data_IF_059330017403
#
_entry.id   IF_059330017403
#
_cell.length_a   1.000
_cell.length_b   1.000
_cell.length_c   1.000
_cell.angle_alpha   90.00
_cell.angle_beta   90.00
_cell.angle_gamma   90.00
#
_symmetry.space_group_name_H-M   'P 1'
#
loop_
_entity.id
_entity.type
_entity.pdbx_description
1 polymer ?
#
# COMPACT_ATOMS: atom_id res chain seq x y z
N UNK A 1 -32.17 6.56 -11.73
CA UNK A 1 -31.52 6.53 -11.33
C UNK A 1 -30.09 6.74 -11.21
N UNK A 2 -30.07 8.57 -10.68
CA UNK A 2 -28.94 8.98 -11.52
C UNK A 2 -27.25 7.64 -10.90
N UNK A 3 -26.48 7.40 -11.55
CA UNK A 3 -25.31 6.53 -11.35
C UNK A 3 -24.15 7.32 -10.44
N UNK A 4 -24.93 6.96 -8.94
CA UNK A 4 -23.47 7.16 -8.10
C UNK A 4 -22.30 6.69 -8.51
N UNK A 5 -21.45 7.78 -8.72
CA UNK A 5 -20.26 7.50 -9.19
C UNK A 5 -19.35 6.42 -7.99
N UNK A 6 -19.35 5.45 -7.96
CA UNK A 6 -18.69 5.01 -7.27
C UNK A 6 -17.37 4.37 -7.25
N UNK A 7 -16.64 4.43 -6.01
CA UNK A 7 -14.88 4.60 -6.16
C UNK A 7 -14.72 2.92 -6.50
N UNK A 8 -13.85 3.06 -7.66
CA UNK A 8 -13.38 1.97 -8.45
C UNK A 8 -11.82 1.72 -8.43
N UNK A 9 -11.07 0.54 -8.56
CA UNK A 9 -9.53 0.21 -8.34
C UNK A 9 -8.89 1.41 -8.96
N UNK A 10 -9.29 1.51 -10.05
CA UNK A 10 -8.34 2.49 -10.88
C UNK A 10 -8.42 3.99 -10.41
N UNK A 11 -9.27 4.28 -9.48
CA UNK A 11 -9.35 6.14 -8.45
C UNK A 11 -8.48 5.77 -7.50
N UNK A 12 -7.57 4.45 -6.73
CA UNK A 12 -7.06 4.36 -6.01
C UNK A 12 -5.53 3.67 -6.29
N UNK A 13 -5.65 3.08 -7.38
CA UNK A 13 -4.05 2.95 -8.07
C UNK A 13 -3.49 4.30 -8.79
N UNK A 14 -4.44 5.13 -9.31
CA UNK A 14 -3.89 6.25 -10.39
C UNK A 14 -3.02 7.70 -8.99
N UNK A 15 -4.02 7.16 -7.47
CA UNK A 15 -2.99 7.53 -6.10
C UNK A 15 -2.05 6.79 -5.73
N UNK A 16 -1.87 5.43 -5.93
CA UNK A 16 -0.89 4.31 -5.91
C UNK A 16 0.27 4.92 -6.88
N UNK A 17 -0.02 4.94 -8.21
CA UNK A 17 1.22 5.29 -9.43
C UNK A 17 1.95 6.52 -8.90
N UNK A 18 1.29 7.38 -8.46
CA UNK A 18 1.92 9.32 -7.98
C UNK A 18 3.08 8.49 -6.75
N UNK A 19 3.22 7.88 -6.27
CA UNK A 19 3.96 7.52 -5.48
C UNK A 19 5.61 6.63 -5.85
N UNK A 20 5.60 5.75 -6.98
CA UNK A 20 6.33 4.91 -6.66
C UNK A 20 7.03 5.44 -7.99
N UNK A 21 8.65 5.55 -7.99
CA UNK A 21 9.57 5.95 -8.79
C UNK A 21 9.82 4.40 -9.48
N UNK A 22 8.91 3.80 -10.31
CA UNK A 22 9.09 2.42 -11.02
C UNK A 22 10.10 2.50 -12.26
N UNK A 23 11.10 2.18 -13.00
CA UNK A 23 11.24 1.83 -14.53
C UNK A 23 10.87 0.61 -14.51
N UNK A 24 9.67 -0.35 -13.88
CA UNK A 24 9.30 -1.67 -14.36
C UNK A 24 7.64 -1.20 -14.17
N UNK A 25 7.01 -2.12 -14.88
CA UNK A 25 5.45 -2.09 -15.06
C UNK A 25 5.31 -3.19 -13.66
N UNK A 26 4.68 -2.45 -12.94
CA UNK A 26 3.71 -3.53 -11.77
C UNK A 26 2.71 -3.89 -12.51
N UNK A 27 3.05 -5.44 -12.40
CA UNK A 27 1.42 -6.13 -12.40
C UNK A 27 0.24 -5.88 -12.27
N UNK A 28 -0.96 -5.85 -13.03
CA UNK A 28 -2.14 -5.50 -12.42
C UNK A 28 -2.86 -6.15 -11.56
N UNK A 29 -2.45 -7.85 -11.52
CA UNK A 29 -2.94 -8.49 -10.68
C UNK A 29 -2.15 -8.46 -9.16
N UNK A 30 -0.84 -8.01 -9.08
CA UNK A 30 -0.46 -7.64 -7.99
C UNK A 30 -0.58 -6.65 -6.99
N UNK A 31 -1.02 -5.82 -8.13
CA UNK A 31 -1.47 -4.24 -7.24
C UNK A 31 -3.15 -4.45 -7.03
N UNK A 32 -3.66 -5.41 -7.65
CA UNK A 32 -5.04 -5.80 -6.91
C UNK A 32 -5.02 -6.59 -5.81
N UNK A 33 -3.85 -7.49 -5.87
CA UNK A 33 -4.07 -8.02 -4.34
C UNK A 33 -3.58 -7.26 -3.08
N UNK A 34 -2.16 -6.41 -3.42
CA UNK A 34 -2.15 -5.11 -2.64
C UNK A 34 -3.37 -4.12 -2.58
N UNK A 35 -4.35 -4.26 -3.05
CA UNK A 35 -5.30 -3.36 -3.10
C UNK A 35 -6.54 -4.29 -1.82
N UNK A 36 -6.77 -5.57 -2.27
CA UNK A 36 -7.62 -6.50 -1.34
C UNK A 36 -6.80 -6.70 0.00
N UNK A 37 -5.49 -6.27 0.48
CA UNK A 37 -4.84 -6.60 1.68
C UNK A 37 -5.44 -5.44 2.13
N UNK A 38 -5.03 -4.36 1.26
CA UNK A 38 -5.27 -2.71 2.20
C UNK A 38 -6.56 -2.62 2.83
N UNK A 39 -7.66 -2.76 1.98
CA UNK A 39 -9.22 -2.81 2.08
C UNK A 39 -8.94 -3.89 3.78
N UNK A 40 -8.69 -4.94 3.68
CA UNK A 40 -8.96 -5.77 4.72
C UNK A 40 -8.82 -5.21 5.77
N UNK A 41 -6.99 -4.79 5.66
CA UNK A 41 -6.45 -3.86 6.86
C UNK A 41 -7.23 -2.70 7.70
N UNK A 42 -7.67 -2.11 6.45
CA UNK A 42 -7.93 -0.42 6.90
C UNK A 42 -9.45 -0.99 7.59
N UNK A 43 -10.16 -1.87 7.08
CA UNK A 43 -11.69 -2.23 7.63
C UNK A 43 -11.33 -3.30 9.04
N UNK A 44 -10.34 -4.07 9.10
CA UNK A 44 -9.97 -4.54 10.85
C UNK A 44 -10.04 -3.03 11.90
N UNK A 45 -8.86 -2.11 11.14
CA UNK A 45 -8.55 -1.45 12.03
C UNK A 45 -9.35 -0.07 11.93
N UNK A 46 -10.46 0.25 11.46
CA UNK A 46 -11.34 1.32 11.47
C UNK A 46 -12.45 0.47 12.12
N UNK A 47 -13.04 -0.67 12.37
CA UNK A 47 -13.81 -1.30 12.53
C UNK A 47 -15.12 -1.22 11.44
N UNK A 48 -14.68 -1.10 10.15
CA UNK A 48 -15.95 -0.54 8.94
C UNK A 48 -15.80 -1.66 8.16
N UNK A 49 -16.62 -1.56 7.00
CA UNK A 49 -17.08 -2.59 5.63
C UNK A 49 -16.95 -1.34 4.50
N UNK A 50 -16.08 -1.24 4.30
CA UNK A 50 -15.90 -0.59 2.49
C UNK A 50 -16.82 -1.48 1.39
N UNK A 51 -16.81 -2.81 1.75
CA UNK A 51 -17.59 -3.22 0.86
C UNK A 51 -17.03 -3.41 -0.72
N UNK A 52 -15.44 -3.50 -0.79
CA UNK A 52 -15.14 -3.85 -1.73
C UNK A 52 -15.22 -5.42 -2.43
N UNK A 53 -15.25 -4.93 -3.96
CA UNK A 53 -15.12 -6.50 -4.68
C UNK A 53 -14.22 -6.90 -5.60
N UNK A 54 -13.79 -7.73 -4.76
CA UNK A 54 -12.57 -7.90 -6.05
C UNK A 54 -12.48 -8.40 -7.69
N UNK A 55 -13.47 -9.04 -7.89
CA UNK A 55 -13.86 -9.81 -9.29
C UNK A 55 -14.43 -8.77 -10.32
N UNK A 56 -15.25 -7.66 -9.23
CA UNK A 56 -15.71 -6.55 -10.55
C UNK A 56 -14.92 -5.31 -9.75
N UNK A 57 -13.60 -5.11 -9.11
CA UNK A 57 -12.88 -4.17 -8.58
C UNK A 57 -13.34 -2.92 -8.30
N UNK A 58 -14.51 -2.82 -7.71
CA UNK A 58 -15.26 -1.58 -7.06
C UNK A 58 -15.68 -1.85 -5.93
N UNK A 59 -15.71 -0.50 -4.88
CA UNK A 59 -16.54 -0.64 -3.65
C UNK A 59 -18.45 -0.19 -3.93
N UNK A 60 -18.78 -0.82 -3.11
CA UNK A 60 -20.75 -0.43 -2.89
C UNK A 60 -20.97 1.10 -3.16
N UNK A 61 -19.73 1.77 -2.52
CA UNK A 61 -20.44 3.46 -2.80
C UNK A 61 -18.92 4.40 -3.17
N UNK A 62 -19.12 5.70 -2.81
CA UNK A 62 -17.97 6.57 -3.27
C UNK A 62 -17.30 6.97 -1.53
N UNK A 63 -15.90 6.62 -2.00
CA UNK A 63 -14.99 6.59 -0.75
C UNK A 63 -14.65 7.81 -0.68
N UNK A 64 -14.70 8.66 0.40
CA UNK A 64 -13.63 9.95 0.66
C UNK A 64 -12.32 9.89 0.11
N UNK A 65 -12.27 10.88 -0.08
CA UNK A 65 -10.82 11.27 -1.01
C UNK A 65 -9.61 10.26 0.95
N UNK A 66 -9.87 10.62 1.51
CA UNK A 66 -8.60 10.13 2.43
C UNK A 66 -8.80 8.79 2.86
N UNK A 67 -9.86 8.31 2.53
CA UNK A 67 -10.08 7.01 2.46
C UNK A 67 -9.42 6.28 1.32
N UNK A 68 -9.43 7.12 0.43
CA UNK A 68 -8.84 6.23 -0.93
C UNK A 68 -7.05 6.87 -0.61
N UNK A 69 -6.59 8.01 -0.42
CA UNK A 69 -5.49 8.22 -0.39
C UNK A 69 -4.68 7.20 0.85
N UNK A 70 -5.39 6.79 2.04
CA UNK A 70 -4.89 5.96 3.10
C UNK A 70 -4.37 4.53 2.54
N UNK A 71 -5.72 4.07 1.71
CA UNK A 71 -5.73 2.54 0.97
C UNK A 71 -4.52 2.77 -0.21
N UNK A 72 -4.21 3.89 -0.92
CA UNK A 72 -2.89 3.89 -1.52
C UNK A 72 -1.86 4.05 -1.06
N UNK A 73 -1.74 4.40 -0.07
CA UNK A 73 -0.45 4.63 0.66
C UNK A 73 -0.13 3.12 1.45
N UNK A 74 -1.02 2.26 1.43
CA UNK A 74 -0.84 0.93 2.04
C UNK A 74 -0.47 0.16 1.04
N UNK A 75 -1.05 0.54 0.16
CA UNK A 75 -0.86 -0.57 -1.52
C UNK A 75 1.13 0.58 -1.26
N UNK A 76 1.57 1.14 -0.96
CA UNK A 76 3.15 1.87 -1.53
C UNK A 76 3.81 0.79 -0.58
N UNK A 77 3.33 0.72 0.72
CA UNK A 77 4.11 -0.10 1.64
C UNK A 77 4.30 -1.10 1.59
N UNK A 78 3.25 -2.26 0.58
CA UNK A 78 3.32 -4.00 0.34
C UNK A 78 4.49 -3.40 -0.70
N UNK A 79 4.50 -2.66 -1.51
CA UNK A 79 5.25 -1.95 -3.03
C UNK A 79 6.94 -1.79 -2.38
N UNK A 80 7.19 -1.06 -1.09
CA UNK A 80 8.30 -1.00 -0.56
C UNK A 80 8.80 -2.00 0.13
N UNK A 81 7.74 -3.14 0.70
CA UNK A 81 8.36 -4.27 1.39
C UNK A 81 8.91 -5.36 0.35
N UNK A 82 8.45 -5.17 -1.07
CA UNK A 82 9.06 -6.26 -1.87
C UNK A 82 10.01 -5.64 -2.52
N UNK A 83 10.05 -4.61 -2.78
CA UNK A 83 11.51 -3.41 -3.08
C UNK A 83 12.98 -4.03 -1.98
N UNK A 84 12.40 -4.15 -0.73
CA UNK A 84 13.29 -4.14 0.44
C UNK A 84 13.33 -5.65 0.13
N UNK A 85 12.74 -6.70 -0.04
CA UNK A 85 12.89 -8.44 -0.35
C UNK A 85 13.74 -8.51 -1.47
N UNK A 86 13.75 -7.76 -2.62
CA UNK A 86 14.45 -7.85 -3.47
C UNK A 86 15.77 -7.61 -3.58
N UNK A 87 16.38 -5.90 -2.71
CA UNK A 87 17.40 -5.75 -2.31
C UNK A 87 18.01 -6.66 -1.73
N UNK A 88 17.39 -7.74 -0.31
CA UNK A 88 17.76 -8.46 0.38
C UNK A 88 18.53 -9.79 -0.54
N UNK A 89 17.57 -10.28 -1.78
CA UNK A 89 18.14 -11.39 -2.41
C UNK A 89 18.92 -10.92 -3.46
N UNK A 90 18.81 -9.75 -3.61
CA UNK A 90 20.49 -9.48 -4.83
C UNK A 90 22.00 -9.17 -3.45
N UNK A 91 21.65 -8.86 -2.58
CA UNK A 91 22.85 -8.57 -1.32
C UNK A 91 23.14 -10.28 -0.90
N UNK A 92 22.59 -11.19 -1.71
CA UNK A 92 23.02 -12.51 -1.38
C UNK A 92 22.44 -12.90 0.45
N UNK A 93 21.82 -12.49 1.19
CA UNK A 93 21.38 -12.82 2.18
C UNK A 93 20.63 -13.98 2.43
N UNK A 94 19.72 -14.58 1.40
CA UNK A 94 19.38 -15.85 1.55
C UNK A 94 20.46 -16.97 0.95
N UNK A 95 21.65 -16.64 0.89
CA UNK A 95 22.41 -17.41 -0.31
C UNK A 95 23.63 -18.39 0.44
N UNK A 96 24.55 -17.29 0.93
CA UNK A 96 25.62 -18.01 1.28
C UNK A 96 26.80 -16.83 2.25
N UNK A 97 27.21 -16.91 2.90
CA UNK A 97 28.39 -16.22 3.90
C UNK A 97 29.23 -15.24 2.31
N UNK A 98 28.76 -13.83 2.75
CA UNK A 98 29.73 -12.91 2.11
C UNK A 98 29.32 -11.66 2.72
N UNK A 99 30.74 -11.48 3.74
CA UNK A 99 30.69 -9.57 4.67
C UNK A 99 30.85 -8.97 2.93
N UNK A 100 30.10 -8.13 2.42
CA UNK A 100 30.32 -7.19 1.62
C UNK A 100 29.50 -5.68 2.31
N UNK A 101 30.80 -5.12 2.90
CA UNK A 101 30.48 -3.87 3.64
C UNK A 101 30.62 -2.41 2.25
N UNK A 102 29.47 -2.84 1.46
CA UNK A 102 29.41 -1.58 0.75
C UNK A 102 27.75 -1.38 0.19
N UNK A 103 26.90 -2.18 0.36
CA UNK A 103 25.53 -2.29 -0.02
C UNK A 103 24.55 -2.06 0.90
N UNK A 104 25.52 -1.94 2.64
CA UNK A 104 24.62 -1.43 3.22
C UNK A 104 23.52 -0.27 3.50
N UNK A 105 24.17 0.89 2.75
CA UNK A 105 23.45 1.89 3.01
C UNK A 105 22.07 1.83 1.82
N UNK A 106 21.99 1.26 0.67
CA UNK A 106 21.09 0.89 0.22
C UNK A 106 19.73 0.26 0.46
N UNK A 107 20.52 -1.00 1.40
CA UNK A 107 19.46 -1.63 2.43
C UNK A 107 19.05 -0.79 3.30
N UNK A 108 19.82 0.12 3.87
CA UNK A 108 18.92 1.36 5.10
C UNK A 108 18.51 2.09 4.34
N UNK A 109 18.36 2.63 3.09
CA UNK A 109 17.96 3.80 2.62
C UNK A 109 16.17 3.11 2.49
N UNK A 110 16.18 1.72 1.56
CA UNK A 110 15.04 1.31 1.53
C UNK A 110 14.25 0.97 2.78
N UNK A 111 15.02 0.29 4.22
CA UNK A 111 14.55 0.38 5.23
C UNK A 111 14.02 1.69 6.01
N UNK A 112 14.41 2.44 5.73
CA UNK A 112 13.59 4.07 6.43
C UNK A 112 12.79 4.82 5.41
N UNK A 113 13.00 4.31 4.48
CA UNK A 113 12.25 4.42 3.63
C UNK A 113 10.57 3.53 4.00
N UNK A 114 10.50 2.40 3.93
CA UNK A 114 9.40 1.68 4.22
C UNK A 114 8.86 1.83 5.72
N UNK A 115 10.12 2.27 6.87
CA UNK A 115 9.54 2.23 8.03
C UNK A 115 9.09 3.70 8.59
N UNK A 116 9.20 4.68 7.93
CA UNK A 116 8.83 6.03 7.41
C UNK A 116 7.13 5.59 7.02
N UNK A 117 6.94 5.19 5.80
CA UNK A 117 5.91 5.01 5.17
C UNK A 117 4.58 4.34 6.05
N UNK A 118 5.70 3.83 7.04
CA UNK A 118 4.35 2.29 7.72
C UNK A 118 3.90 3.34 8.88
N UNK A 119 5.05 4.45 9.34
CA UNK A 119 4.41 5.13 10.71
C UNK A 119 3.50 6.44 9.88
N UNK A 120 3.40 6.63 8.74
CA UNK A 120 2.52 7.76 8.01
C UNK A 120 1.15 7.01 8.03
N UNK A 121 1.13 5.57 7.11
CA UNK A 121 0.05 4.76 7.38
C UNK A 121 -0.83 4.52 8.88
N UNK A 122 -0.04 4.42 9.93
CA UNK A 122 -0.11 4.73 11.00
C UNK A 122 -1.05 5.49 11.87
N UNK A 123 -0.17 6.90 12.01
CA UNK A 123 -1.08 7.81 11.61
C UNK A 123 -2.21 8.47 11.22
N UNK A 124 -2.63 7.83 9.81
CA UNK A 124 -3.32 8.27 9.25
C UNK A 124 -4.49 7.48 9.37
N UNK A 125 -4.67 6.42 9.58
CA UNK A 125 -5.49 5.33 10.69
C UNK A 125 -6.23 5.93 12.16
N UNK A 126 -4.84 6.30 12.82
CA UNK A 126 -5.27 6.86 14.26
C UNK A 126 -6.50 7.47 13.95
N UNK A 127 -5.57 9.47 12.75
CA UNK A 127 -6.49 10.12 12.85
C UNK A 127 -7.91 9.92 12.27
N UNK A 128 -8.60 8.87 11.73
CA UNK A 128 -9.19 8.50 10.95
C UNK A 128 -10.03 7.75 11.97
N UNK A 129 -9.66 6.70 13.36
CA UNK A 129 -10.51 6.26 14.00
C UNK A 129 -11.04 7.20 14.83
N UNK A 130 -10.03 8.77 15.52
CA UNK A 130 -10.93 9.76 15.91
C UNK A 130 -11.75 10.02 15.51
N UNK A 131 -12.17 10.41 14.57
CA UNK A 131 -12.96 10.87 13.66
C UNK A 131 -14.35 10.17 13.85
N UNK A 132 -13.83 8.84 13.79
CA UNK A 132 -15.61 8.09 13.96
C UNK A 132 -16.20 7.73 15.24
N UNK A 133 -15.55 8.60 16.39
CA UNK A 133 -15.58 8.11 17.94
C UNK A 133 -16.04 9.85 18.34
N UNK A 134 -16.15 10.63 18.17
CA UNK A 134 -17.02 11.92 17.92
C UNK A 134 -18.33 12.03 18.45
#
# INVERSE_FOLDING_TARGET
MPNAKRTTFADIEKTFHSMPLTKFEIPEGLEAEWLATAVADYELNLSCDLRYNEKTQKFAGKLDRTVCRTLAQMMYVSYLQRELSRVMALNGIYGKDVQLTGQDATKRVTKQELDDQIALVERLLHRQKDHTYG
#
